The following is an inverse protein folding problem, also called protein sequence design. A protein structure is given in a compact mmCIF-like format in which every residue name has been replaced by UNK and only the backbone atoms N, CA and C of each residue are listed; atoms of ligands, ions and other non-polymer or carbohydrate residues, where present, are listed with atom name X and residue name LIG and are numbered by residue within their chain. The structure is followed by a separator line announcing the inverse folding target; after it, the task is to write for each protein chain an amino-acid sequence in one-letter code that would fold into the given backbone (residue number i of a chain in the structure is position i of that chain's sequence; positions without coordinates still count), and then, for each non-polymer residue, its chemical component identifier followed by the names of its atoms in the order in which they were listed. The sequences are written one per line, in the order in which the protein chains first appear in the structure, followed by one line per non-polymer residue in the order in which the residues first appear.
data_IF_379226934276
#
_entry.id   IF_379226934276
#
_cell.length_a   1.000
_cell.length_b   1.000
_cell.length_c   1.000
_cell.angle_alpha   90.00
_cell.angle_beta   90.00
_cell.angle_gamma   90.00
#
_symmetry.space_group_name_H-M   'P 1'
#
loop_
_entity.id
_entity.type
_entity.pdbx_description
1 polymer ?
#
# COMPACT_ATOMS: atom_id res chain seq x y z
N UNK A 1 30.25 -54.13 40.50
CA UNK A 1 29.25 -53.42 41.26
C UNK A 1 29.77 -52.28 40.68
N UNK A 2 29.25 -52.08 39.48
CA UNK A 2 27.83 -51.37 39.06
C UNK A 2 27.26 -50.33 39.91
N UNK A 3 28.18 -49.19 38.99
CA UNK A 3 26.89 -48.03 39.66
C UNK A 3 27.45 -46.69 38.62
N UNK A 4 26.33 -46.96 36.99
CA UNK A 4 26.74 -46.14 36.31
C UNK A 4 25.67 -44.73 36.60
N UNK A 5 26.44 -43.49 36.76
CA UNK A 5 25.94 -42.21 36.38
C UNK A 5 25.59 -41.66 35.25
N UNK A 6 23.71 -41.47 35.32
CA UNK A 6 22.91 -41.39 34.28
C UNK A 6 23.45 -39.63 34.05
N UNK A 7 23.92 -38.82 33.20
CA UNK A 7 23.84 -38.11 33.30
C UNK A 7 23.09 -37.94 31.92
N UNK A 8 21.77 -37.18 32.71
CA UNK A 8 20.44 -37.12 31.38
C UNK A 8 20.74 -35.16 31.26
N UNK A 9 21.36 -35.18 30.02
CA UNK A 9 21.65 -33.80 29.53
C UNK A 9 19.88 -33.53 28.60
N UNK A 10 19.22 -33.03 29.44
CA UNK A 10 17.78 -32.51 28.82
C UNK A 10 18.32 -31.45 27.36
N UNK A 11 18.26 -31.84 26.28
CA UNK A 11 18.70 -30.55 25.54
C UNK A 11 17.02 -30.89 25.11
N UNK A 12 16.70 -29.26 25.73
CA UNK A 12 15.52 -28.14 24.86
C UNK A 12 15.91 -27.81 23.57
N UNK A 13 15.45 -28.11 22.56
CA UNK A 13 15.44 -27.52 21.30
C UNK A 13 14.75 -26.80 21.69
N UNK A 14 14.40 -25.12 21.80
CA UNK A 14 13.82 -24.40 21.27
C UNK A 14 13.82 -24.13 20.31
N UNK A 15 12.80 -24.75 19.38
CA UNK A 15 11.97 -24.52 17.72
C UNK A 15 11.62 -22.94 17.88
N UNK A 16 12.49 -21.88 17.90
CA UNK A 16 12.18 -20.79 17.64
C UNK A 16 11.43 -20.62 16.32
N UNK A 17 10.08 -20.88 16.55
CA UNK A 17 9.47 -20.51 14.89
C UNK A 17 9.91 -18.58 15.07
N UNK A 18 11.23 -18.64 14.04
CA UNK A 18 10.96 -17.43 13.00
C UNK A 18 9.54 -16.94 12.77
N UNK A 19 9.05 -15.83 13.44
CA UNK A 19 7.62 -15.15 12.94
C UNK A 19 8.18 -14.62 11.12
N UNK A 20 7.75 -15.40 10.36
CA UNK A 20 8.33 -14.89 8.61
C UNK A 20 7.91 -13.58 9.09
N UNK A 21 8.62 -12.57 8.68
CA UNK A 21 7.85 -10.91 8.11
C UNK A 21 7.50 -10.82 7.21
N UNK A 22 6.05 -11.12 7.32
CA UNK A 22 5.24 -10.66 6.43
C UNK A 22 5.31 -9.83 5.58
N UNK A 23 5.79 -8.59 6.06
CA UNK A 23 6.42 -7.22 5.50
C UNK A 23 7.45 -6.84 6.16
N UNK A 24 8.48 -6.30 5.03
CA UNK A 24 9.66 -5.41 5.89
C UNK A 24 9.04 -4.06 5.05
N UNK A 25 8.16 -3.44 4.46
CA UNK A 25 7.78 -2.21 3.99
C UNK A 25 7.11 -2.05 4.44
N UNK A 26 5.53 -2.53 4.80
CA UNK A 26 4.84 -1.65 5.07
C UNK A 26 4.08 -2.14 6.45
N UNK A 27 3.47 -1.04 7.81
CA UNK A 27 3.19 -2.08 9.07
C UNK A 27 1.88 -2.11 8.95
N UNK A 28 2.08 -3.32 9.41
CA UNK A 28 0.88 -4.79 9.67
C UNK A 28 0.35 -4.64 10.84
N UNK A 29 1.09 -4.18 12.42
CA UNK A 29 0.67 -4.30 13.15
C UNK A 29 -0.69 -3.86 13.75
N UNK A 30 -1.76 -4.12 14.20
CA UNK A 30 -2.65 -3.77 14.61
C UNK A 30 -2.90 -2.41 15.67
N UNK A 31 -3.63 -1.57 15.45
CA UNK A 31 -3.77 -0.06 16.14
C UNK A 31 -1.98 0.56 15.47
N UNK A 32 -1.88 0.33 14.57
CA UNK A 32 -0.61 1.19 13.71
C UNK A 32 -1.54 2.27 13.11
N UNK A 33 -1.17 3.77 12.84
CA UNK A 33 -1.69 4.40 11.92
C UNK A 33 -0.59 5.39 11.20
N UNK A 34 -1.35 5.84 10.10
CA UNK A 34 -0.47 6.76 9.40
C UNK A 34 -1.35 7.75 8.51
N UNK A 35 -1.01 8.88 7.89
CA UNK A 35 -1.51 10.09 7.51
C UNK A 35 -0.51 9.99 5.90
N UNK A 36 -1.60 9.81 4.87
CA UNK A 36 -0.86 10.48 3.74
C UNK A 36 -1.83 12.45 3.27
N UNK A 37 -1.09 12.77 3.06
CA UNK A 37 -1.30 14.31 2.26
C UNK A 37 -0.69 14.25 1.25
N UNK A 38 -2.03 14.67 -0.04
CA UNK A 38 -1.74 14.89 -1.08
C UNK A 38 -1.86 16.52 -1.70
N UNK A 39 -0.61 16.94 -2.71
CA UNK A 39 -0.50 17.84 -3.38
C UNK A 39 -1.08 18.27 -5.36
N UNK A 40 -1.33 19.21 -5.39
CA UNK A 40 -1.73 19.59 -6.29
C UNK A 40 -0.37 20.22 -6.96
N UNK A 41 -0.11 20.48 -8.06
CA UNK A 41 0.57 21.50 -9.03
C UNK A 41 1.17 23.03 -8.31
N UNK A 42 0.48 23.06 -7.20
CA UNK A 42 1.03 24.30 -6.52
C UNK A 42 1.42 23.93 -5.34
N UNK A 43 1.23 23.02 -4.53
CA UNK A 43 1.59 22.61 -3.39
C UNK A 43 0.26 23.18 -2.01
N UNK A 44 -1.08 23.14 -3.01
CA UNK A 44 -1.73 23.32 -1.97
C UNK A 44 -2.79 21.61 -1.73
N UNK A 45 -2.31 21.25 -0.48
CA UNK A 45 -3.30 19.97 0.01
C UNK A 45 -4.92 20.01 -0.78
N UNK A 46 -5.00 18.74 -1.43
CA UNK A 46 -6.19 18.70 -2.42
C UNK A 46 -6.92 17.46 -1.51
N UNK A 47 -6.02 16.19 -0.78
CA UNK A 47 -6.63 15.38 0.18
C UNK A 47 -5.62 15.03 1.15
N UNK A 48 -6.50 14.67 2.29
CA UNK A 48 -5.82 13.71 3.25
C UNK A 48 -6.18 12.42 3.29
N UNK A 49 -5.50 11.27 3.58
CA UNK A 49 -6.00 10.30 4.25
C UNK A 49 -5.51 9.88 4.93
N UNK A 50 -6.76 9.41 5.87
CA UNK A 50 -5.85 8.76 7.07
C UNK A 50 -5.96 7.23 7.52
N UNK A 51 -5.51 6.31 7.86
CA UNK A 51 -4.96 5.05 7.79
C UNK A 51 -4.74 4.64 9.06
N UNK A 52 -5.34 3.11 9.54
CA UNK A 52 -5.26 1.99 10.53
C UNK A 52 -5.31 0.98 10.41
N UNK A 53 -4.63 0.05 11.16
CA UNK A 53 -4.42 -1.16 10.62
C UNK A 53 -5.56 -1.56 11.76
N UNK A 54 -6.68 -2.01 11.57
CA UNK A 54 -8.15 -2.11 12.38
C UNK A 54 -8.11 -3.47 13.04
N UNK A 55 -7.46 -4.59 12.07
CA UNK A 55 -7.32 -5.89 12.61
C UNK A 55 -6.14 -6.27 12.24
N UNK A 56 -5.85 -7.56 12.27
CA UNK A 56 -4.54 -8.17 12.34
C UNK A 56 -4.30 -9.97 12.39
N UNK A 57 -4.32 -10.61 11.51
CA UNK A 57 -3.71 -11.89 11.43
C UNK A 57 -2.01 -12.59 11.56
N UNK A 58 -1.88 -14.01 11.23
CA UNK A 58 -0.72 -14.09 11.20
C UNK A 58 0.13 -13.58 9.59
N UNK A 59 -1.32 -13.85 8.87
CA UNK A 59 -0.96 -13.52 7.24
C UNK A 59 -1.75 -13.05 6.52
N UNK A 60 -2.30 -11.45 7.03
CA UNK A 60 -3.15 -10.90 7.05
C UNK A 60 -3.40 -9.48 7.63
N UNK A 61 -3.78 -8.44 7.37
CA UNK A 61 -3.73 -7.15 8.03
C UNK A 61 -4.63 -6.23 7.39
N UNK A 62 -5.97 -5.87 7.85
CA UNK A 62 -6.98 -5.01 7.74
C UNK A 62 -7.03 -3.55 7.67
N UNK A 63 -6.87 -3.24 6.26
CA UNK A 63 -6.33 -1.42 6.68
C UNK A 63 -7.58 -0.66 6.09
N UNK A 64 -7.64 0.01 7.65
CA UNK A 64 -8.83 1.16 7.31
C UNK A 64 -8.70 2.41 6.64
N UNK A 65 -9.64 3.09 6.29
CA UNK A 65 -9.07 4.37 5.99
C UNK A 65 -9.91 5.93 5.88
N UNK A 66 -9.65 6.50 6.10
CA UNK A 66 -10.68 8.22 5.76
C UNK A 66 -9.68 8.90 4.84
N UNK A 67 -11.01 9.07 3.88
CA UNK A 67 -10.22 10.47 2.76
C UNK A 67 -10.75 11.56 3.19
N UNK A 68 -10.29 12.37 3.56
CA UNK A 68 -10.69 13.85 3.41
C UNK A 68 -10.30 14.96 2.51
N UNK A 69 -11.15 15.77 2.13
CA UNK A 69 -11.03 16.79 1.37
C UNK A 69 -10.01 17.71 2.42
N UNK A 70 -9.82 19.08 1.31
CA UNK A 70 -8.85 20.35 1.23
C UNK A 70 -9.30 21.11 2.83
N UNK A 71 -10.54 20.58 3.28
CA UNK A 71 -11.36 21.46 4.47
C UNK A 71 -11.02 20.26 5.57
N UNK A 72 -11.02 18.98 5.65
CA UNK A 72 -11.16 18.14 6.90
C UNK A 72 -12.04 17.48 6.44
N UNK A 73 -13.12 17.54 6.17
CA UNK A 73 -14.24 17.04 5.75
C UNK A 73 -13.91 15.74 5.22
N UNK A 74 -14.53 14.49 5.89
CA UNK A 74 -14.41 12.83 5.72
C UNK A 74 -15.53 13.14 4.14
N UNK A 75 -14.83 12.50 3.19
CA UNK A 75 -15.92 12.45 2.13
C UNK A 75 -15.58 11.32 1.24
N UNK A 76 -15.14 10.13 2.37
CA UNK A 76 -14.85 8.90 1.96
C UNK A 76 -14.24 8.01 2.84
N UNK A 77 -14.76 6.57 3.53
CA UNK A 77 -14.21 5.91 4.32
C UNK A 77 -14.20 4.42 4.18
N UNK A 78 -13.37 3.58 3.70
CA UNK A 78 -13.56 1.95 3.57
C UNK A 78 -12.12 1.10 4.16
N UNK A 79 -11.95 -0.16 4.25
CA UNK A 79 -11.02 -1.30 4.59
C UNK A 79 -10.78 -1.82 3.16
N UNK A 80 -9.71 -2.35 3.14
CA UNK A 80 -9.38 -3.10 2.45
C UNK A 80 -8.15 -4.58 3.11
N UNK A 81 -8.08 -5.56 2.40
CA UNK A 81 -7.28 -6.94 3.03
C UNK A 81 -5.77 -6.61 2.78
N UNK A 82 -5.07 -7.03 3.21
CA UNK A 82 -3.52 -7.00 2.74
C UNK A 82 -3.39 -8.07 3.16
N UNK A 83 -2.49 -9.13 2.70
CA UNK A 83 -2.09 -10.37 2.87
C UNK A 83 -0.91 -11.09 2.29
N UNK A 84 -0.06 -11.34 3.17
CA UNK A 84 0.78 -12.19 3.09
C UNK A 84 0.99 -13.01 1.80
N UNK A 85 1.87 -12.58 0.49
CA UNK A 85 2.11 -13.85 -0.12
C UNK A 85 3.53 -13.90 -0.68
N UNK A 86 3.90 -15.16 -1.09
CA UNK A 86 5.40 -15.41 -1.21
C UNK A 86 6.28 -14.90 -0.40
N UNK A 87 7.22 -13.59 -0.73
CA UNK A 87 8.12 -13.11 -0.31
C UNK A 87 7.61 -11.86 0.44
N UNK A 88 6.15 -11.57 0.34
CA UNK A 88 5.83 -9.91 0.52
C UNK A 88 4.52 -9.92 0.84
N UNK A 89 4.13 -9.18 0.39
CA UNK A 89 2.75 -8.70 0.40
C UNK A 89 1.87 -8.16 -0.73
N UNK A 90 0.94 -9.12 -0.93
CA UNK A 90 0.13 -8.41 -2.33
C UNK A 90 -1.70 -7.73 -1.47
N UNK A 91 -1.62 -6.74 -2.19
CA UNK A 91 -2.80 -5.92 -2.26
C UNK A 91 -3.94 -6.45 -2.97
N UNK A 92 -4.91 -7.13 -2.59
CA UNK A 92 -5.73 -7.90 -3.28
C UNK A 92 -6.65 -5.82 -4.07
N UNK A 93 -6.67 -5.62 -5.27
CA UNK A 93 -7.22 -4.90 -5.73
C UNK A 93 -8.90 -4.97 -5.62
N UNK A 94 -9.47 -5.77 -5.47
CA UNK A 94 -10.72 -6.79 -5.47
C UNK A 94 -11.21 -5.96 -4.48
N UNK A 95 -10.43 -5.84 -2.94
CA UNK A 95 -11.16 -5.46 -1.53
C UNK A 95 -10.91 -4.14 -1.72
N UNK A 96 -9.86 -3.54 -2.71
CA UNK A 96 -10.65 -1.73 -2.83
C UNK A 96 -11.44 -1.29 -3.36
N UNK A 97 -12.10 -2.53 -4.10
CA UNK A 97 -13.82 -1.94 -4.31
C UNK A 97 -14.52 -1.51 -3.46
N UNK A 98 -14.32 -1.21 -2.39
CA UNK A 98 -14.99 0.05 -1.32
C UNK A 98 -16.57 -0.32 -0.56
N UNK A 99 -16.33 -1.86 -0.19
CA UNK A 99 -17.91 -2.31 0.42
C UNK A 99 -18.34 -0.46 1.19
N UNK A 100 -17.42 0.21 1.69
CA UNK A 100 -18.03 1.31 2.38
C UNK A 100 -18.84 2.71 1.79
N UNK A 101 -18.28 2.56 0.31
CA UNK A 101 -18.82 3.28 -0.95
C UNK A 101 -20.16 2.65 -1.33
N UNK A 102 -20.73 1.21 -1.32
CA UNK A 102 -21.65 0.69 -1.37
C UNK A 102 -22.61 0.48 -0.86
N UNK A 103 -22.45 0.58 0.68
CA UNK A 103 -23.38 0.75 1.83
C UNK A 103 -24.01 2.19 1.52
N UNK A 104 -23.39 3.20 1.20
CA UNK A 104 -24.02 5.00 1.28
C UNK A 104 -25.04 4.66 0.21
N UNK A 105 -24.60 3.69 -1.38
CA UNK A 105 -25.96 4.51 -2.26
C UNK A 105 -26.15 2.63 -2.45
N UNK A 106 -27.29 2.51 -2.24
CA UNK A 106 -28.29 0.89 -2.03
C UNK A 106 -28.65 0.83 -3.71
N UNK A 107 -28.30 1.58 -4.35
CA UNK A 107 -28.55 1.58 -6.17
C UNK A 107 -27.33 1.40 -6.80
N UNK A 108 -26.15 1.15 -6.08
CA UNK A 108 -24.82 1.16 -7.00
C UNK A 108 -24.49 -0.23 -6.85
N UNK A 109 -23.62 -0.78 -7.63
CA UNK A 109 -23.27 -2.06 -8.14
C UNK A 109 -22.09 -1.63 -8.72
N UNK A 110 -20.50 -2.23 -7.72
CA UNK A 110 -19.16 -2.23 -8.48
C UNK A 110 -18.56 -3.67 -8.58
N UNK A 111 -17.78 -3.75 -9.66
CA UNK A 111 -17.34 -5.07 -10.02
C UNK A 111 -15.71 -4.72 -10.22
N UNK A 112 -15.43 -5.43 -9.56
CA UNK A 112 -13.93 -5.18 -9.52
C UNK A 112 -13.09 -6.20 -9.98
N UNK A 113 -12.02 -6.34 -10.65
CA UNK A 113 -10.97 -7.20 -11.09
C UNK A 113 -10.26 -6.94 -11.80
N UNK A 114 -8.80 -7.71 -11.90
CA UNK A 114 -7.57 -6.86 -12.36
C UNK A 114 -6.20 -8.13 -11.74
N UNK A 115 -4.87 -7.87 -11.53
CA UNK A 115 -3.76 -8.54 -11.06
C UNK A 115 -3.22 -7.87 -9.49
N UNK A 116 -3.21 -8.61 -8.15
CA UNK A 116 -2.85 -7.96 -7.50
C UNK A 116 -1.32 -6.93 -7.54
N UNK A 117 -1.29 -5.69 -6.47
CA UNK A 117 -0.02 -5.39 -6.52
C UNK A 117 0.96 -5.80 -5.65
N UNK A 118 2.05 -6.92 -6.31
CA UNK A 118 3.04 -7.20 -5.33
C UNK A 118 3.74 -6.29 -4.59
N UNK A 119 4.27 -6.25 -3.64
CA UNK A 119 5.48 -5.43 -3.16
C UNK A 119 6.63 -6.72 -2.02
N UNK A 120 7.26 -7.21 -2.79
CA UNK A 120 8.31 -8.21 -1.96
C UNK A 120 9.24 -7.76 -1.07
N UNK A 121 9.45 -8.40 -0.44
CA UNK A 121 10.41 -7.93 0.96
C UNK A 121 11.81 -7.59 0.80
N UNK A 122 11.96 -8.14 -0.49
CA UNK A 122 13.49 -8.00 -0.82
C UNK A 122 13.56 -6.70 -2.36
N UNK A 123 13.58 -5.38 -1.84
CA UNK A 123 14.18 -4.51 -2.89
C UNK A 123 15.40 -3.99 -3.53
N UNK A 124 15.67 -4.70 -4.05
CA UNK A 124 17.02 -4.51 -4.45
C UNK A 124 17.16 -3.54 -6.07
N UNK A 125 18.33 -2.35 -5.69
CA UNK A 125 18.70 -1.62 -7.17
C UNK A 125 18.33 -2.44 -8.43
N UNK A 126 17.68 -2.02 -9.41
CA UNK A 126 17.95 -3.18 -10.54
C UNK A 126 16.56 -3.71 -10.65
N UNK A 127 16.34 -4.43 -9.71
CA UNK A 127 14.96 -5.43 -9.43
C UNK A 127 13.86 -4.60 -10.42
N UNK A 128 13.28 -5.82 -11.14
CA UNK A 128 11.97 -5.48 -12.09
C UNK A 128 10.94 -6.00 -10.87
N UNK A 129 9.80 -5.43 -10.79
CA UNK A 129 8.68 -5.83 -10.51
C UNK A 129 6.80 -6.28 -11.11
N UNK A 130 6.27 -7.03 -11.13
CA UNK A 130 5.10 -7.36 -11.60
C UNK A 130 4.09 -6.25 -11.69
N UNK A 131 4.26 -6.13 -13.09
CA UNK A 131 2.84 -5.36 -13.70
C UNK A 131 1.78 -5.58 -12.75
N UNK A 132 0.69 -4.49 -12.94
CA UNK A 132 -0.46 -4.88 -12.03
C UNK A 132 -1.65 -3.87 -12.60
N UNK A 133 -2.88 -4.23 -12.93
CA UNK A 133 -3.85 -3.51 -13.31
C UNK A 133 -5.26 -3.98 -12.48
N UNK A 134 -5.61 -2.89 -12.85
CA UNK A 134 -7.31 -2.96 -11.76
C UNK A 134 -8.36 -2.14 -12.91
N UNK A 135 -9.61 -2.62 -13.03
CA UNK A 135 -10.83 -2.82 -14.00
C UNK A 135 -11.78 -2.62 -13.09
N UNK A 136 -12.22 -1.77 -13.05
CA UNK A 136 -13.20 -1.30 -12.34
C UNK A 136 -14.29 -0.85 -13.37
N UNK A 137 -16.19 -1.50 -12.31
CA UNK A 137 -17.07 -1.25 -13.68
C UNK A 137 -18.34 -0.55 -12.44
N UNK A 138 -18.33 0.48 -12.22
CA UNK A 138 -19.44 1.00 -11.23
C UNK A 138 -20.87 1.22 -12.17
N UNK A 139 -22.14 0.47 -11.57
CA UNK A 139 -23.32 0.86 -12.35
C UNK A 139 -24.17 1.92 -11.17
N UNK A 140 -24.44 2.66 -11.40
CA UNK A 140 -25.32 3.70 -10.84
C UNK A 140 -26.69 3.76 -12.20
N UNK A 141 -27.99 3.10 -11.62
CA UNK A 141 -28.44 3.66 -12.79
C UNK A 141 -29.18 4.76 -13.45
N UNK A 142 -29.04 5.31 -14.13
CA UNK A 142 -28.76 4.25 -15.78
C UNK A 142 -27.47 4.58 -16.38
N UNK A 143 -26.97 5.38 -15.66
CA UNK A 143 -25.17 5.19 -15.67
C UNK A 143 -24.26 4.03 -15.59
N UNK A 144 -22.79 3.79 -16.54
CA UNK A 144 -22.25 2.73 -16.23
C UNK A 144 -21.24 3.58 -16.41
N UNK A 145 -20.56 3.80 -15.26
CA UNK A 145 -18.57 4.03 -15.22
C UNK A 145 -17.51 2.97 -15.34
N UNK A 146 -16.56 2.71 -16.03
CA UNK A 146 -15.56 1.79 -16.11
C UNK A 146 -14.55 3.19 -15.90
N UNK A 147 -13.47 2.30 -14.93
CA UNK A 147 -12.17 2.66 -14.77
C UNK A 147 -11.33 1.90 -14.84
N UNK A 148 -10.35 2.18 -15.80
CA UNK A 148 -8.98 0.86 -15.85
C UNK A 148 -7.70 1.94 -15.49
N UNK A 149 -7.31 0.84 -14.46
CA UNK A 149 -6.37 1.48 -13.99
C UNK A 149 -4.68 0.45 -14.02
N UNK A 150 -3.51 0.38 -15.10
CA UNK A 150 -2.46 -0.28 -15.02
C UNK A 150 -0.86 0.22 -14.29
N UNK A 151 -0.35 -0.53 -14.20
CA UNK A 151 1.13 -0.13 -13.28
C UNK A 151 1.95 -0.89 -14.28
N UNK A 152 3.41 -0.08 -14.96
CA UNK A 152 4.05 -1.20 -15.79
C UNK A 152 5.02 -0.74 -15.28
N UNK A 153 6.43 -1.21 -15.90
CA UNK A 153 7.60 -1.30 -16.25
C UNK A 153 7.92 -0.58 -14.47
N UNK A 154 7.46 -1.34 -13.31
CA UNK A 154 7.76 -0.99 -12.32
C UNK A 154 9.55 -1.64 -11.56
N UNK A 155 10.17 -0.71 -11.29
CA UNK A 155 11.88 -1.09 -10.89
C UNK A 155 12.43 -0.06 -9.77
N UNK A 156 12.63 -0.89 -8.88
CA UNK A 156 13.84 -0.49 -8.21
C UNK A 156 14.70 0.50 -8.79
N UNK A 157 14.83 1.70 -8.02
CA UNK A 157 15.69 2.69 -9.06
C UNK A 157 17.17 2.79 -8.17
N UNK A 158 16.93 2.75 -6.26
CA UNK A 158 17.61 2.89 -5.89
C UNK A 158 17.49 3.04 -4.35
N UNK A 159 18.47 4.16 -3.40
CA UNK A 159 17.81 4.07 -2.20
C UNK A 159 17.94 6.01 -2.28
N UNK A 160 17.14 6.90 -1.74
CA UNK A 160 17.32 8.52 -0.96
C UNK A 160 16.71 8.05 0.14
N UNK A 161 17.29 9.22 0.73
CA UNK A 161 16.87 9.88 2.31
C UNK A 161 16.27 10.83 2.04
N UNK A 162 14.10 10.73 2.68
CA UNK A 162 12.84 11.88 2.77
C UNK A 162 12.88 11.89 3.67
N UNK A 163 12.85 13.69 4.26
CA UNK A 163 12.32 14.33 5.62
C UNK A 163 11.15 14.44 4.53
N UNK A 164 9.62 14.07 5.72
CA UNK A 164 8.82 14.63 5.72
C UNK A 164 8.27 14.93 7.20
N UNK A 165 7.01 15.61 7.04
CA UNK A 165 6.45 16.04 9.16
C UNK A 165 6.73 14.83 9.64
N UNK A 166 6.37 13.37 9.04
CA UNK A 166 6.50 12.62 10.13
C UNK A 166 8.00 12.14 10.47
N UNK A 167 9.14 12.67 9.78
CA UNK A 167 10.39 12.38 10.34
C UNK A 167 11.30 12.09 9.00
N UNK A 168 11.96 11.79 9.42
CA UNK A 168 13.45 11.28 8.07
C UNK A 168 13.61 9.85 8.09
N UNK A 169 13.55 9.27 7.15
CA UNK A 169 13.69 7.96 6.47
C UNK A 169 14.40 7.71 5.72
N UNK A 170 15.39 6.34 5.16
CA UNK A 170 15.97 5.61 4.54
C UNK A 170 15.18 4.89 3.67
N UNK A 171 15.12 5.27 2.18
CA UNK A 171 13.94 5.01 1.26
C UNK A 171 14.66 3.96 0.46
N UNK A 172 13.74 3.05 0.09
CA UNK A 172 14.35 2.73 -1.66
C UNK A 172 13.19 3.38 -2.40
N UNK A 173 13.22 3.66 -3.65
CA UNK A 173 13.24 4.16 -4.69
C UNK A 173 12.57 3.70 -5.70
N UNK A 174 11.36 3.05 -6.01
CA UNK A 174 10.31 2.29 -6.92
C UNK A 174 9.93 3.59 -8.06
N UNK A 175 10.28 3.28 -9.58
CA UNK A 175 9.42 3.85 -10.57
C UNK A 175 8.48 3.04 -10.96
N UNK A 176 7.86 3.76 -11.93
CA UNK A 176 6.84 2.82 -12.74
C UNK A 176 6.29 3.89 -13.69
N UNK A 177 5.65 3.51 -14.62
CA UNK A 177 4.48 3.81 -15.43
C UNK A 177 3.42 3.37 -15.02
N UNK A 178 2.67 4.90 -14.66
CA UNK A 178 0.90 4.56 -14.88
C UNK A 178 -0.03 4.75 -15.87
N UNK A 179 -1.04 4.35 -16.15
CA UNK A 179 -2.26 4.61 -16.63
C UNK A 179 -2.91 4.41 -15.97
N UNK A 180 -4.36 5.42 -16.39
CA UNK A 180 -5.60 5.55 -15.36
C UNK A 180 -6.59 6.09 -16.57
N UNK A 181 -8.10 5.07 -16.92
CA UNK A 181 -8.66 5.82 -18.02
C UNK A 181 -10.10 5.48 -17.45
N UNK A 182 -10.29 6.88 -17.15
CA UNK A 182 -11.92 7.14 -16.84
C UNK A 182 -12.66 7.97 -17.65
N UNK A 183 -12.88 7.85 -18.53
CA UNK A 183 -13.91 8.69 -19.79
C UNK A 183 -12.30 9.46 -20.23
N UNK A 184 -11.58 10.15 -19.73
CA UNK A 184 -10.54 10.41 -20.25
C UNK A 184 -9.41 9.75 -19.64
N UNK A 185 -8.09 9.54 -20.48
CA UNK A 185 -7.08 8.80 -20.54
C UNK A 185 -6.14 9.71 -19.79
N UNK A 186 -5.38 9.18 -18.68
CA UNK A 186 -4.13 10.23 -17.84
C UNK A 186 -3.43 8.99 -18.01
N UNK A 187 -2.07 9.45 -18.63
CA UNK A 187 -0.85 8.24 -18.25
C UNK A 187 0.55 9.18 -17.99
N UNK A 188 2.04 8.41 -17.57
CA UNK A 188 2.60 9.34 -16.59
C UNK A 188 3.68 8.18 -16.17
N UNK A 189 4.66 9.28 -15.93
CA UNK A 189 5.75 8.07 -14.89
C UNK A 189 5.52 8.45 -13.61
N UNK A 190 5.53 7.96 -12.63
CA UNK A 190 5.82 7.96 -11.15
C UNK A 190 7.15 7.67 -10.50
N UNK A 191 7.23 8.03 -9.19
CA UNK A 191 8.20 7.38 -8.16
C UNK A 191 7.58 7.66 -7.21
N UNK A 192 8.58 6.12 -6.10
CA UNK A 192 7.57 6.13 -4.78
C UNK A 192 8.74 6.01 -4.02
N UNK A 193 8.78 6.30 -2.93
CA UNK A 193 9.68 5.81 -1.40
C UNK A 193 9.11 5.14 -0.68
N UNK A 194 9.75 4.03 -0.68
CA UNK A 194 9.27 3.19 0.57
C UNK A 194 10.39 2.83 2.00
N UNK A 195 9.80 3.34 2.94
CA UNK A 195 10.40 2.80 4.03
C UNK A 195 10.12 1.51 5.03
N UNK A 196 11.00 0.84 5.55
CA UNK A 196 10.71 -0.08 6.16
C UNK A 196 9.96 -0.06 7.53
N UNK A 197 8.94 -1.22 8.00
CA UNK A 197 8.11 -0.39 8.98
C UNK A 197 7.08 0.76 9.03
N UNK A 198 7.28 1.33 7.73
CA UNK A 198 5.89 3.11 7.14
C UNK A 198 5.69 2.55 6.43
N UNK A 199 6.06 1.84 4.84
CA UNK A 199 5.40 1.71 3.68
C UNK A 199 5.56 2.95 3.22
N UNK A 200 4.90 4.08 2.34
CA UNK A 200 5.15 4.92 1.80
C UNK A 200 5.22 5.77 2.61
N UNK A 201 6.16 6.50 1.80
CA UNK A 201 6.83 8.06 2.14
C UNK A 201 6.69 9.01 1.74
N UNK A 202 6.60 8.98 0.79
CA UNK A 202 6.38 10.13 -0.46
C UNK A 202 5.93 9.21 -1.67
N UNK A 203 5.28 10.14 -2.91
CA UNK A 203 5.08 9.43 -4.56
C UNK A 203 4.97 11.09 -4.84
N UNK A 204 5.86 10.96 -6.46
CA UNK A 204 5.67 12.06 -7.07
C UNK A 204 5.28 11.01 -8.13
N UNK A 205 4.30 12.25 -9.08
CA UNK A 205 3.73 11.59 -10.75
C UNK A 205 3.50 12.69 -11.19
N UNK A 206 4.54 12.67 -12.47
CA UNK A 206 4.56 13.14 -13.78
C UNK A 206 3.72 13.04 -15.07
N UNK A 207 3.30 13.72 -16.06
CA UNK A 207 3.11 13.58 -16.89
C UNK A 207 4.02 12.95 -17.94
N UNK A 208 3.59 12.40 -19.16
CA UNK A 208 4.67 12.18 -20.69
C UNK A 208 4.90 13.07 -20.91
N UNK A 209 5.15 14.56 -20.56
CA UNK A 209 6.11 15.66 -20.66
C UNK A 209 7.14 15.81 -19.48
N UNK A 210 7.08 14.96 -18.55
CA UNK A 210 8.51 14.87 -17.28
C UNK A 210 8.03 15.99 -16.73
N UNK A 211 6.86 16.83 -16.46
CA UNK A 211 6.41 17.69 -15.41
C UNK A 211 5.68 17.00 -14.29
N UNK A 212 5.87 17.45 -12.97
CA UNK A 212 5.20 17.02 -11.92
C UNK A 212 3.56 17.86 -11.95
N UNK A 213 3.26 16.64 -11.61
CA UNK A 213 1.29 17.23 -11.61
C UNK A 213 0.48 16.83 -10.54
N UNK A 214 1.36 15.70 -9.38
CA UNK A 214 0.52 15.76 -8.36
C UNK A 214 2.21 14.87 -7.53
N UNK A 215 1.87 15.42 -5.92
CA UNK A 215 2.92 14.65 -5.10
C UNK A 215 1.90 14.67 -3.99
N UNK A 216 2.68 13.46 -3.40
CA UNK A 216 2.32 13.16 -1.62
C UNK A 216 3.21 12.54 -0.78
N UNK A 217 2.98 12.88 0.27
CA UNK A 217 3.86 12.67 1.70
C UNK A 217 3.17 12.03 2.72
N UNK A 218 3.67 11.36 3.63
CA UNK A 218 3.55 10.78 4.91
C UNK A 218 3.82 11.65 6.02
N UNK A 219 2.57 12.24 6.37
CA UNK A 219 2.47 13.73 7.02
C UNK A 219 2.30 13.47 9.21
N UNK A 220 1.89 12.14 9.35
CA UNK A 220 2.17 11.53 10.28
C UNK A 220 2.23 10.10 10.43
N UNK A 221 2.57 9.58 11.40
CA UNK A 221 3.26 8.57 11.59
C UNK A 221 2.99 7.96 13.14
N UNK A 222 2.09 6.78 13.82
CA UNK A 222 2.31 6.15 14.82
C UNK A 222 2.07 4.58 15.28
N UNK A 223 3.09 3.97 15.71
CA UNK A 223 2.62 2.58 15.88
C UNK A 223 2.04 2.07 17.30
#
# INVERSE_FOLDING_TARGET
MKNLFFIVTLLLSASGFSQEVCSVYYPLQKGTSFQITSYDKGDKPSAIVDYKVSDAGTDWAMLAYEVKDKKGKVIATSEYEIRCQDDGIAIDFKSLGAPGIMEQYEDMEIEVSGTNLIIPNELLEGRELPDSNMHMTIHVNPIKLKMDVNITNRKVSGKETVTTPAGTFNCVVLSYNFESKMGIKISGTAKQWLAEGVGMVKQEDYNKKGKLISWSELTAFSK
#
